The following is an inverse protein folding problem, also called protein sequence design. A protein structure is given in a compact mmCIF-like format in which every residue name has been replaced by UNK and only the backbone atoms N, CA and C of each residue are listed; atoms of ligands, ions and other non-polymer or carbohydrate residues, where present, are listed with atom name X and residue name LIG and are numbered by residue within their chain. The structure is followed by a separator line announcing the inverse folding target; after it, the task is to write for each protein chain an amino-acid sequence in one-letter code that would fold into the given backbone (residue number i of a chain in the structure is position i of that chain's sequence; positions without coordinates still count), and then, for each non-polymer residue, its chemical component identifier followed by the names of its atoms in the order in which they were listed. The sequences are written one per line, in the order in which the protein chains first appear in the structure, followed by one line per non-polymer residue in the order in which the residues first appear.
data_IF_695645946480
#
_entry.id   IF_695645946480
#
_cell.length_a   1.000
_cell.length_b   1.000
_cell.length_c   1.000
_cell.angle_alpha   90.00
_cell.angle_beta   90.00
_cell.angle_gamma   90.00
#
_symmetry.space_group_name_H-M   'P 1'
#
loop_
_entity.id
_entity.type
_entity.pdbx_description
1 polymer ?
#
# COMPACT_ATOMS: atom_id res chain seq x y z
N UNK A 1 24.69 42.38 40.30
CA UNK A 1 23.95 41.52 38.65
C UNK A 1 23.91 40.23 38.22
N UNK A 2 23.75 39.57 39.48
CA UNK A 2 22.70 39.09 39.79
C UNK A 2 20.59 39.06 39.30
N UNK A 3 20.25 38.44 38.19
CA UNK A 3 19.11 39.19 37.61
C UNK A 3 18.61 38.30 36.50
N UNK A 4 19.61 36.74 36.04
CA UNK A 4 18.87 35.91 35.17
C UNK A 4 18.74 34.21 35.40
N UNK A 5 18.16 33.67 36.84
CA UNK A 5 18.12 32.99 37.19
C UNK A 5 16.52 32.60 38.45
N UNK A 6 15.38 33.05 37.29
CA UNK A 6 14.41 33.08 38.31
C UNK A 6 13.42 32.93 37.38
N UNK A 7 13.02 32.06 36.37
CA UNK A 7 12.27 31.51 35.53
C UNK A 7 12.20 29.89 35.14
N UNK A 8 12.42 29.20 35.78
CA UNK A 8 12.19 27.52 35.86
C UNK A 8 12.15 27.04 37.34
N UNK A 9 11.54 27.24 38.12
CA UNK A 9 10.93 26.26 39.11
C UNK A 9 9.22 26.66 39.87
N UNK A 10 8.68 26.68 38.65
CA UNK A 10 7.09 26.56 38.99
C UNK A 10 6.30 25.85 37.90
N UNK A 11 6.21 24.32 37.86
CA UNK A 11 5.25 23.81 37.28
C UNK A 11 5.25 22.36 37.57
N UNK A 12 5.36 22.01 38.80
CA UNK A 12 5.44 20.84 39.20
C UNK A 12 5.04 20.53 40.90
N UNK A 13 3.36 20.86 41.59
CA UNK A 13 2.89 20.47 42.68
C UNK A 13 1.23 20.97 42.56
N UNK A 14 0.42 19.80 42.26
CA UNK A 14 -0.64 20.47 42.57
C UNK A 14 -1.44 19.04 41.45
N UNK A 15 -1.53 17.61 42.35
CA UNK A 15 -2.47 16.47 42.13
C UNK A 15 -2.82 15.55 43.10
N UNK A 16 -3.73 16.41 44.06
CA UNK A 16 -4.44 16.16 45.36
C UNK A 16 -5.96 15.55 45.08
N UNK A 17 -5.69 14.34 44.85
CA UNK A 17 -7.25 13.74 45.35
C UNK A 17 -8.24 14.02 45.85
N UNK A 18 -9.39 14.14 45.60
CA UNK A 18 -10.93 14.48 46.22
C UNK A 18 -12.11 14.14 45.86
N UNK A 19 -12.57 12.89 46.15
CA UNK A 19 -13.96 12.97 45.91
C UNK A 19 -15.09 11.59 45.27
N UNK A 20 -14.89 10.59 45.55
CA UNK A 20 -16.22 9.37 45.35
C UNK A 20 -17.22 10.37 45.23
N UNK A 21 -18.06 9.87 44.58
CA UNK A 21 -19.68 10.02 44.46
C UNK A 21 -20.13 9.14 43.37
N UNK A 22 -20.24 7.65 44.13
CA UNK A 22 -21.38 7.08 43.16
C UNK A 22 -22.59 7.39 42.82
N UNK A 23 -22.78 6.99 41.58
CA UNK A 23 -24.47 7.17 40.47
C UNK A 23 -24.50 5.72 40.44
N UNK A 24 -24.98 5.28 41.30
CA UNK A 24 -25.94 3.67 40.31
C UNK A 24 -27.63 4.20 40.38
N UNK A 25 -27.81 4.13 39.59
CA UNK A 25 -29.30 4.16 39.04
C UNK A 25 -29.23 2.96 38.24
N UNK A 26 -30.08 2.37 39.27
CA UNK A 26 -30.96 1.08 38.70
C UNK A 26 -31.98 1.68 38.06
N UNK A 27 -31.63 1.07 36.81
CA UNK A 27 -33.15 1.18 35.63
C UNK A 27 -33.69 0.08 35.35
N UNK A 28 -34.72 0.24 36.56
CA UNK A 28 -35.83 -0.97 36.53
C UNK A 28 -36.77 -0.91 35.23
N UNK A 29 -35.85 -1.83 34.11
CA UNK A 29 -36.98 -1.37 32.86
C UNK A 29 -38.00 -2.74 32.56
N UNK A 30 -39.07 -2.78 33.17
CA UNK A 30 -40.19 -3.45 33.20
C UNK A 30 -40.47 -4.12 31.43
N UNK A 31 -40.77 -4.70 31.53
CA UNK A 31 -40.91 -5.67 30.31
C UNK A 31 -42.17 -6.48 30.20
N UNK A 32 -43.30 -6.20 30.20
CA UNK A 32 -44.46 -7.10 30.45
C UNK A 32 -44.48 -8.64 29.43
N UNK A 33 -44.62 -9.42 29.46
CA UNK A 33 -44.43 -10.62 28.99
C UNK A 33 -46.25 -10.42 27.93
N UNK A 34 -46.13 -10.01 26.82
CA UNK A 34 -47.52 -10.24 26.14
C UNK A 34 -47.07 -11.52 25.06
N UNK A 35 -47.78 -12.37 25.46
CA UNK A 35 -48.15 -13.95 24.42
C UNK A 35 -48.98 -12.92 23.13
N UNK A 36 -48.30 -13.48 22.27
CA UNK A 36 -49.30 -12.72 21.00
C UNK A 36 -49.44 -14.22 20.31
N UNK A 37 -50.62 -14.99 19.97
CA UNK A 37 -50.63 -16.15 19.35
C UNK A 37 -50.39 -15.99 17.45
N UNK A 38 -49.50 -16.98 17.19
CA UNK A 38 -49.55 -17.03 15.93
C UNK A 38 -50.47 -17.76 15.64
N UNK A 39 -51.60 -17.51 14.35
CA UNK A 39 -52.34 -18.01 13.46
C UNK A 39 -51.60 -18.76 12.40
N UNK A 40 -51.87 -20.21 12.33
CA UNK A 40 -51.82 -20.57 11.04
C UNK A 40 -52.38 -20.19 9.83
N UNK A 41 -51.68 -20.00 8.76
CA UNK A 41 -51.85 -19.77 7.60
C UNK A 41 -51.83 -20.99 6.89
N UNK A 42 -52.74 -21.18 5.93
CA UNK A 42 -52.34 -22.41 5.41
C UNK A 42 -51.50 -22.24 4.02
N UNK A 43 -51.14 -23.73 3.65
CA UNK A 43 -50.09 -23.95 2.65
C UNK A 43 -50.81 -23.47 1.19
N UNK A 44 -50.27 -22.67 0.52
CA UNK A 44 -50.62 -21.85 -0.42
C UNK A 44 -49.57 -22.76 -1.38
N UNK A 45 -50.02 -23.89 -2.33
CA UNK A 45 -49.77 -24.90 -3.50
C UNK A 45 -49.50 -23.84 -4.01
N UNK A 46 -48.16 -22.73 -4.61
CA UNK A 46 -48.21 -22.33 -5.80
C UNK A 46 -47.50 -23.13 -6.93
N UNK A 47 -48.17 -24.20 -7.66
CA UNK A 47 -47.63 -25.00 -8.63
C UNK A 47 -46.75 -23.89 -9.32
N UNK A 48 -45.73 -23.74 -9.61
CA UNK A 48 -44.42 -22.79 -10.28
C UNK A 48 -45.30 -23.69 -11.63
N UNK A 49 -45.33 -23.34 -12.73
CA UNK A 49 -45.31 -23.11 -14.02
C UNK A 49 -44.14 -22.60 -14.37
N UNK A 50 -43.00 -23.35 -14.51
CA UNK A 50 -41.91 -23.41 -14.63
C UNK A 50 -41.61 -22.85 -16.10
N UNK A 51 -40.48 -22.12 -16.80
CA UNK A 51 -40.21 -21.83 -18.17
C UNK A 51 -39.61 -23.41 -18.35
N UNK A 52 -40.01 -23.64 -19.59
CA UNK A 52 -39.59 -25.35 -20.42
C UNK A 52 -37.93 -24.90 -20.76
N UNK A 53 -37.36 -25.14 -19.31
CA UNK A 53 -35.94 -24.95 -19.57
C UNK A 53 -35.36 -26.04 -20.78
N UNK A 54 -34.50 -25.66 -21.90
CA UNK A 54 -34.41 -26.54 -23.15
C UNK A 54 -33.83 -27.66 -22.32
N UNK A 55 -33.70 -28.85 -22.71
CA UNK A 55 -33.21 -29.94 -21.89
C UNK A 55 -31.77 -29.82 -21.89
N UNK A 56 -31.17 -28.90 -23.16
CA UNK A 56 -29.50 -28.56 -22.70
C UNK A 56 -28.98 -28.02 -21.36
N UNK A 57 -30.24 -27.17 -21.26
CA UNK A 57 -30.04 -25.61 -20.52
C UNK A 57 -30.17 -26.65 -18.89
N UNK A 58 -31.00 -27.40 -18.90
CA UNK A 58 -31.39 -28.79 -17.61
C UNK A 58 -30.09 -29.14 -17.62
N UNK A 59 -29.26 -30.00 -18.61
CA UNK A 59 -28.03 -30.96 -18.43
C UNK A 59 -27.24 -30.23 -17.55
N UNK A 60 -26.72 -29.04 -18.21
CA UNK A 60 -25.75 -27.43 -17.51
C UNK A 60 -25.88 -27.74 -16.09
N UNK A 61 -27.19 -27.65 -15.77
CA UNK A 61 -27.97 -27.10 -14.47
C UNK A 61 -27.50 -27.92 -13.27
N UNK A 62 -27.68 -29.64 -13.86
CA UNK A 62 -27.81 -30.59 -12.63
C UNK A 62 -26.00 -30.70 -12.92
N UNK A 63 -24.96 -30.64 -13.74
CA UNK A 63 -23.46 -30.38 -13.47
C UNK A 63 -23.23 -29.49 -12.80
N UNK A 64 -24.33 -28.58 -12.90
CA UNK A 64 -23.36 -27.32 -12.10
C UNK A 64 -23.69 -27.38 -10.68
N UNK A 65 -24.91 -28.02 -10.63
CA UNK A 65 -24.83 -28.78 -8.64
C UNK A 65 -24.11 -29.47 -8.17
N UNK A 66 -23.56 -30.65 -9.20
CA UNK A 66 -22.00 -31.30 -8.55
C UNK A 66 -20.86 -30.45 -8.14
N UNK A 67 -20.79 -29.15 -9.44
CA UNK A 67 -19.56 -29.27 -9.13
C UNK A 67 -20.09 -28.21 -7.88
N UNK A 68 -20.72 -27.41 -7.52
CA UNK A 68 -21.16 -26.69 -6.45
C UNK A 68 -21.33 -27.21 -5.33
N UNK A 69 -21.81 -28.54 -5.30
CA UNK A 69 -21.43 -29.55 -4.13
C UNK A 69 -20.18 -30.41 -3.86
N UNK A 70 -18.99 -30.05 -4.86
CA UNK A 70 -17.83 -30.04 -4.49
C UNK A 70 -16.96 -28.92 -3.56
N UNK A 71 -17.49 -27.82 -4.08
CA UNK A 71 -16.81 -26.56 -3.19
C UNK A 71 -16.90 -26.77 -1.68
N UNK A 72 -15.54 -26.23 -0.96
CA UNK A 72 -16.04 -26.07 0.85
C UNK A 72 -17.25 -25.82 1.22
N UNK A 73 -17.95 -25.70 2.20
CA UNK A 73 -18.92 -24.99 3.00
C UNK A 73 -18.84 -23.94 3.20
N UNK A 74 -17.66 -23.35 3.14
CA UNK A 74 -17.01 -22.16 3.81
C UNK A 74 -17.63 -21.09 2.88
N UNK A 75 -16.63 -21.44 1.12
CA UNK A 75 -17.01 -20.71 -0.38
C UNK A 75 -18.63 -20.97 -0.24
N UNK A 76 -19.46 -22.39 -0.16
CA UNK A 76 -21.36 -22.29 -0.72
C UNK A 76 -21.85 -21.05 0.27
N UNK A 77 -21.29 -21.17 1.52
CA UNK A 77 -22.20 -20.23 2.44
C UNK A 77 -21.90 -18.89 2.12
N UNK A 78 -20.67 -18.83 1.39
CA UNK A 78 -20.10 -16.79 1.16
C UNK A 78 -20.96 -16.71 0.16
N UNK A 79 -20.97 -17.53 -1.09
CA UNK A 79 -21.53 -17.31 -2.00
C UNK A 79 -23.34 -16.92 -2.28
N UNK A 80 -23.37 -18.05 -1.28
CA UNK A 80 -25.30 -17.80 -0.66
C UNK A 80 -25.42 -16.60 -0.19
N UNK A 81 -24.37 -16.17 0.80
CA UNK A 81 -24.92 -14.94 1.26
C UNK A 81 -24.52 -13.49 0.34
N UNK A 82 -23.86 -14.07 -0.61
CA UNK A 82 -23.05 -12.43 -1.88
C UNK A 82 -23.16 -13.38 -3.16
N UNK A 83 -24.11 -13.07 -3.57
CA UNK A 83 -24.10 -14.04 -5.17
C UNK A 83 -23.32 -13.28 -5.88
N UNK A 84 -22.11 -14.41 -6.63
CA UNK A 84 -21.42 -13.95 -8.00
C UNK A 84 -22.05 -12.85 -9.70
N UNK A 85 -22.99 -13.06 -9.39
CA UNK A 85 -24.01 -11.87 -10.36
C UNK A 85 -23.39 -10.66 -9.95
N UNK A 86 -23.46 -10.10 -8.75
CA UNK A 86 -23.53 -8.55 -8.30
C UNK A 86 -22.24 -8.45 -7.55
N UNK A 87 -21.14 -9.49 -7.16
CA UNK A 87 -20.23 -9.05 -6.14
C UNK A 87 -18.26 -9.53 -6.85
N UNK A 88 -18.65 -10.55 -8.19
CA UNK A 88 -17.71 -11.10 -9.05
C UNK A 88 -17.06 -9.74 -9.08
N UNK A 89 -15.61 -10.17 -9.44
CA UNK A 89 -14.55 -9.41 -10.05
C UNK A 89 -15.25 -8.85 -11.71
N UNK A 90 -16.16 -9.60 -12.39
CA UNK A 90 -16.31 -9.23 -13.55
C UNK A 90 -17.15 -8.16 -13.71
N UNK A 91 -18.14 -7.55 -12.62
CA UNK A 91 -19.13 -6.95 -12.38
C UNK A 91 -19.00 -5.21 -12.54
N UNK A 92 -17.37 -5.36 -12.33
CA UNK A 92 -16.88 -3.80 -12.36
C UNK A 92 -16.93 -3.27 -13.58
N UNK A 93 -17.48 -2.11 -13.81
CA UNK A 93 -17.32 -1.35 -15.42
C UNK A 93 -15.85 -1.08 -16.05
N UNK A 94 -15.56 -1.94 -16.95
CA UNK A 94 -14.35 -2.04 -17.77
C UNK A 94 -13.58 -0.41 -17.98
N UNK A 95 -14.84 0.35 -18.09
CA UNK A 95 -14.46 1.89 -18.36
C UNK A 95 -13.40 2.18 -17.22
N UNK A 96 -13.76 2.19 -15.92
CA UNK A 96 -12.55 2.51 -14.79
C UNK A 96 -11.10 1.39 -14.41
N UNK A 97 -10.64 0.40 -15.48
CA UNK A 97 -9.67 -0.39 -15.62
C UNK A 97 -8.97 0.53 -16.86
N UNK A 98 -9.60 1.10 -17.60
CA UNK A 98 -8.62 2.25 -18.32
C UNK A 98 -8.61 3.42 -17.72
N UNK A 99 -7.21 3.56 -18.46
CA UNK A 99 -6.40 5.08 -18.11
C UNK A 99 -7.32 6.00 -18.48
N UNK A 100 -7.48 7.39 -17.54
CA UNK A 100 -8.42 8.37 -18.17
C UNK A 100 -7.35 8.78 -19.83
N UNK A 101 -8.62 8.82 -20.62
CA UNK A 101 -7.85 9.14 -21.86
C UNK A 101 -6.59 10.51 -21.92
N UNK A 102 -6.60 11.72 -21.28
CA UNK A 102 -5.87 12.85 -21.33
C UNK A 102 -4.27 11.92 -20.96
N UNK A 103 -4.32 10.86 -20.61
CA UNK A 103 -2.97 10.61 -19.16
C UNK A 103 -1.91 9.35 -20.24
N UNK A 104 -2.29 9.36 -21.65
CA UNK A 104 -1.76 9.00 -22.55
C UNK A 104 -0.62 9.85 -23.54
N UNK A 105 -0.61 11.11 -22.94
CA UNK A 105 0.68 12.31 -23.92
C UNK A 105 1.62 12.35 -23.15
N UNK A 106 2.75 11.61 -21.66
CA UNK A 106 3.53 11.64 -21.63
C UNK A 106 4.87 10.53 -21.51
N UNK A 107 4.76 10.15 -22.46
CA UNK A 107 5.85 9.04 -22.85
C UNK A 107 6.18 8.67 -24.05
N UNK A 108 6.13 9.71 -24.62
CA UNK A 108 7.49 10.17 -25.85
C UNK A 108 8.99 11.34 -24.95
N UNK A 109 9.69 10.34 -25.18
CA UNK A 109 11.13 11.29 -24.88
C UNK A 109 11.43 11.63 -26.04
N UNK A 110 11.29 13.01 -26.39
CA UNK A 110 11.95 13.96 -27.37
C UNK A 110 13.21 14.52 -27.22
N UNK A 111 14.22 13.66 -27.85
CA UNK A 111 15.00 14.34 -27.33
C UNK A 111 16.39 14.46 -28.55
N UNK A 112 15.84 15.95 -29.10
CA UNK A 112 17.08 16.32 -29.81
C UNK A 112 16.54 17.80 -29.85
N UNK A 113 17.50 18.84 -29.91
CA UNK A 113 18.83 18.69 -30.70
C UNK A 113 19.41 19.75 -29.74
N UNK A 114 20.92 20.22 -29.51
CA UNK A 114 22.10 21.19 -30.10
C UNK A 114 23.01 21.15 -28.99
N UNK A 115 24.33 20.23 -29.59
CA UNK A 115 25.64 20.68 -30.31
C UNK A 115 26.32 21.46 -29.45
N UNK A 116 27.61 20.63 -29.35
CA UNK A 116 29.01 21.05 -29.33
C UNK A 116 29.56 20.10 -28.86
N UNK A 117 30.46 19.61 -29.29
CA UNK A 117 32.17 19.07 -30.13
C UNK A 117 33.20 18.31 -29.17
N UNK A 118 33.13 16.95 -29.38
CA UNK A 118 34.69 16.62 -29.64
C UNK A 118 35.52 15.13 -29.44
N UNK A 119 34.95 14.46 -30.16
CA UNK A 119 36.61 13.63 -30.35
C UNK A 119 35.73 11.67 -30.46
N UNK A 120 35.82 11.19 -31.44
CA UNK A 120 36.48 9.53 -31.80
C UNK A 120 36.18 8.15 -30.85
N UNK A 121 35.62 7.30 -30.88
CA UNK A 121 36.50 6.15 -31.95
C UNK A 121 35.29 4.95 -32.15
N UNK A 122 35.67 4.30 -33.28
CA UNK A 122 34.76 3.35 -33.85
C UNK A 122 34.15 2.07 -33.10
N UNK A 123 33.41 1.36 -32.96
CA UNK A 123 33.85 0.29 -33.90
C UNK A 123 32.10 -0.47 -33.90
N UNK A 124 32.08 -1.08 -36.23
CA UNK A 124 30.73 -1.59 -36.01
C UNK A 124 30.54 -3.02 -35.86
N UNK A 125 29.53 -3.54 -35.86
CA UNK A 125 29.00 -4.62 -36.46
C UNK A 125 27.71 -4.63 -36.75
N UNK A 126 26.76 -5.52 -37.56
CA UNK A 126 25.56 -5.10 -38.38
C UNK A 126 24.33 -6.17 -38.08
N UNK A 127 23.59 -5.86 -38.90
CA UNK A 127 22.39 -5.94 -38.78
C UNK A 127 21.96 -7.72 -38.91
N UNK A 128 20.80 -7.91 -38.51
CA UNK A 128 19.95 -9.16 -39.27
C UNK A 128 18.56 -8.95 -38.70
N UNK A 129 17.47 -9.10 -39.60
CA UNK A 129 15.95 -9.54 -39.91
C UNK A 129 14.95 -9.38 -38.29
N UNK A 130 14.01 -9.39 -39.46
CA UNK A 130 12.29 -8.66 -38.69
C UNK A 130 11.98 -10.34 -38.12
N UNK A 131 11.07 -10.02 -36.78
CA UNK A 131 9.84 -10.89 -35.94
C UNK A 131 9.09 -9.87 -35.27
N UNK A 132 7.58 -10.26 -35.57
CA UNK A 132 6.81 -9.44 -35.21
C UNK A 132 5.56 -10.54 -34.27
N UNK A 133 6.38 -10.61 -32.88
CA UNK A 133 5.91 -11.18 -31.56
C UNK A 133 6.40 -11.09 -30.38
N UNK A 134 6.22 -10.24 -29.40
CA UNK A 134 6.84 -9.91 -27.98
C UNK A 134 5.96 -9.02 -27.25
N UNK A 135 5.08 -9.27 -26.89
CA UNK A 135 4.81 -7.93 -25.92
C UNK A 135 6.03 -8.41 -24.75
N UNK A 136 6.66 -7.89 -24.46
CA UNK A 136 7.96 -7.65 -23.49
C UNK A 136 7.19 -6.62 -22.55
N UNK A 137 6.94 -7.48 -21.25
CA UNK A 137 6.87 -7.06 -19.99
C UNK A 137 7.52 -5.94 -19.58
N UNK A 138 6.89 -4.66 -19.75
CA UNK A 138 8.12 -3.36 -19.62
C UNK A 138 8.87 -4.04 -18.43
N UNK A 139 10.26 -3.89 -18.53
CA UNK A 139 11.23 -4.68 -17.83
C UNK A 139 11.71 -3.34 -17.02
N UNK A 140 10.75 -3.09 -15.58
CA UNK A 140 11.25 -2.34 -14.49
C UNK A 140 12.51 -1.65 -14.41
N UNK A 141 12.97 -0.80 -14.39
CA UNK A 141 14.64 -0.13 -14.28
C UNK A 141 14.92 -1.25 -12.91
N UNK A 142 16.07 -1.46 -12.98
CA UNK A 142 16.57 -2.17 -11.75
C UNK A 142 16.91 -1.16 -10.38
N UNK A 143 16.51 -1.96 -9.85
CA UNK A 143 16.09 -1.16 -8.40
C UNK A 143 17.84 -0.42 -7.93
N UNK A 144 18.57 -0.34 -8.80
CA UNK A 144 20.18 0.08 -8.56
C UNK A 144 20.11 1.40 -9.24
N UNK A 145 20.34 2.57 -9.12
CA UNK A 145 20.73 3.99 -9.97
C UNK A 145 22.10 3.70 -10.09
N UNK A 146 22.73 4.10 -11.67
CA UNK A 146 24.27 3.94 -11.70
C UNK A 146 24.97 5.31 -11.30
N UNK A 147 23.97 6.38 -11.09
CA UNK A 147 24.47 7.61 -11.04
C UNK A 147 23.72 8.24 -9.37
N UNK A 148 25.25 8.80 -8.88
CA UNK A 148 24.84 8.26 -7.11
C UNK A 148 24.24 9.92 -7.04
N UNK A 149 23.60 11.02 -8.06
CA UNK A 149 23.07 11.96 -7.81
C UNK A 149 21.53 11.87 -8.24
N UNK A 150 21.13 11.20 -8.98
CA UNK A 150 19.69 10.62 -9.60
C UNK A 150 19.04 10.40 -8.93
N UNK A 151 17.88 11.66 -8.34
CA UNK A 151 16.65 11.65 -7.17
C UNK A 151 15.78 10.36 -8.05
N UNK A 152 15.54 9.25 -7.68
CA UNK A 152 14.19 8.68 -8.40
C UNK A 152 13.06 9.93 -8.54
N UNK A 153 12.06 9.38 -9.05
CA UNK A 153 10.97 10.06 -9.54
C UNK A 153 10.14 9.56 -8.41
N UNK A 154 9.44 10.74 -7.57
CA UNK A 154 8.30 10.28 -6.15
C UNK A 154 7.02 10.02 -7.36
N UNK A 155 6.20 9.03 -6.97
CA UNK A 155 5.22 8.63 -7.40
C UNK A 155 4.25 9.94 -7.09
N UNK A 156 3.07 10.81 -8.02
CA UNK A 156 2.23 11.53 -7.49
C UNK A 156 0.95 10.51 -7.00
N UNK A 157 0.54 10.65 -5.24
CA UNK A 157 -0.35 9.71 -4.76
C UNK A 157 -1.97 9.68 -5.60
N UNK A 158 -2.07 11.18 -6.02
CA UNK A 158 -3.72 11.71 -6.91
C UNK A 158 -3.69 10.99 -7.97
N UNK A 159 -2.63 10.42 -8.60
CA UNK A 159 -2.43 9.57 -10.09
C UNK A 159 -2.90 8.42 -10.18
N UNK A 160 -4.16 8.26 -11.52
CA UNK A 160 -4.58 7.07 -11.52
C UNK A 160 -3.53 5.73 -11.14
N UNK A 161 -4.85 4.18 -10.93
CA UNK A 161 -3.75 3.44 -10.71
C UNK A 161 -4.43 2.24 -10.96
N UNK A 162 -4.16 1.32 -12.27
CA UNK A 162 -4.67 0.39 -12.22
C UNK A 162 -5.03 -0.54 -10.83
N UNK A 163 -4.20 -0.78 -9.93
CA UNK A 163 -4.73 -1.94 -9.18
C UNK A 163 -5.80 -1.00 -8.20
N UNK A 164 -5.94 0.79 -7.80
CA UNK A 164 -6.80 1.09 -7.18
C UNK A 164 -7.85 1.13 -7.63
N UNK A 165 -8.33 0.98 -9.24
CA UNK A 165 -9.47 0.84 -10.32
C UNK A 165 -10.04 -0.72 -9.73
N UNK A 166 -9.14 -1.71 -10.09
CA UNK A 166 -9.48 -3.02 -9.82
C UNK A 166 -10.55 -3.47 -8.31
N UNK A 167 -10.05 -2.47 -7.44
CA UNK A 167 -10.72 -2.20 -6.35
C UNK A 167 -12.16 -1.74 -5.99
N UNK A 168 -13.29 -2.39 -6.64
CA UNK A 168 -14.71 -1.71 -7.26
C UNK A 168 -15.43 -1.97 -5.90
N UNK A 169 -16.36 -0.78 -5.47
CA UNK A 169 -17.40 -1.22 -4.86
C UNK A 169 -18.83 -0.31 -5.53
N UNK A 170 -19.90 -1.09 -5.70
CA UNK A 170 -21.14 -0.70 -5.96
C UNK A 170 -21.82 0.09 -5.10
N UNK A 171 -22.49 0.85 -5.31
CA UNK A 171 -23.25 1.70 -4.23
C UNK A 171 -24.57 0.89 -3.72
N UNK A 172 -24.86 -0.14 -4.07
CA UNK A 172 -26.24 -0.67 -4.25
C UNK A 172 -26.02 -1.94 -4.13
N UNK A 173 -24.80 -2.17 -4.42
CA UNK A 173 -24.28 -4.05 -3.41
C UNK A 173 -22.95 -3.86 -3.18
N UNK A 174 -22.55 -3.08 -2.00
CA UNK A 174 -21.56 -3.35 -1.35
C UNK A 174 -20.38 -3.89 -1.07
N UNK A 175 -19.36 -3.96 -2.00
CA UNK A 175 -18.17 -5.56 -1.42
C UNK A 175 -18.10 -5.97 -0.09
N UNK A 176 -18.02 -6.97 0.26
CA UNK A 176 -18.09 -7.21 2.09
C UNK A 176 -16.53 -7.02 1.90
N UNK A 177 -15.44 -7.05 1.53
CA UNK A 177 -14.22 -7.25 1.84
C UNK A 177 -13.14 -5.61 1.80
N UNK A 178 -14.35 -4.37 1.17
CA UNK A 178 -14.32 -3.06 1.52
C UNK A 178 -14.32 -2.41 2.56
N UNK A 179 -13.49 -1.39 2.90
CA UNK A 179 -14.29 -0.44 4.19
C UNK A 179 -15.26 0.17 3.91
N UNK A 180 -16.02 0.70 4.42
CA UNK A 180 -17.52 1.64 3.96
C UNK A 180 -17.37 2.54 4.35
N UNK A 181 -18.07 4.37 3.91
CA UNK A 181 -17.88 5.08 4.70
C UNK A 181 -19.26 5.29 4.94
N UNK A 182 -19.93 5.54 5.65
CA UNK A 182 -21.48 6.04 6.09
C UNK A 182 -21.82 6.62 5.32
N UNK A 183 -22.89 7.24 5.13
CA UNK A 183 -23.76 7.40 4.37
C UNK A 183 -23.81 9.05 5.03
N UNK A 184 -24.43 8.76 6.55
CA UNK A 184 -24.95 9.92 7.60
C UNK A 184 -23.61 10.41 8.20
N UNK A 185 -22.46 9.68 8.74
CA UNK A 185 -21.26 9.99 9.60
C UNK A 185 -20.30 9.80 8.10
N UNK A 186 -19.60 10.88 8.37
CA UNK A 186 -18.32 10.61 8.17
C UNK A 186 -16.98 9.44 8.54
N UNK A 187 -17.79 8.44 9.53
CA UNK A 187 -17.16 7.87 10.10
C UNK A 187 -16.86 5.94 8.80
N UNK A 188 -16.12 5.76 8.96
CA UNK A 188 -15.59 4.58 8.01
C UNK A 188 -16.03 3.30 8.77
N UNK A 189 -17.14 2.28 8.40
CA UNK A 189 -17.04 1.13 8.76
C UNK A 189 -16.00 -0.19 8.11
N UNK A 190 -15.59 -0.91 8.94
CA UNK A 190 -14.72 -1.93 8.60
C UNK A 190 -15.53 -3.20 8.22
N UNK A 191 -14.46 -3.37 6.90
CA UNK A 191 -14.98 -4.51 5.81
C UNK A 191 -15.58 -5.72 6.53
N UNK A 192 -16.76 -6.25 6.16
CA UNK A 192 -17.76 -7.48 6.69
C UNK A 192 -16.73 -8.56 6.81
N UNK A 193 -15.56 -8.84 6.38
CA UNK A 193 -14.39 -10.30 6.36
C UNK A 193 -13.15 -8.70 6.37
N UNK A 194 -12.80 -9.42 7.89
CA UNK A 194 -11.16 -8.86 7.57
C UNK A 194 -10.20 -9.60 6.59
N UNK A 195 -8.88 -8.66 6.70
CA UNK A 195 -7.93 -9.59 5.91
C UNK A 195 -7.73 -10.38 6.05
N UNK A 196 -7.41 -11.15 7.25
CA UNK A 196 -6.76 -12.55 7.46
C UNK A 196 -8.60 -13.36 6.73
N UNK A 197 -10.00 -13.20 7.17
CA UNK A 197 -10.52 -14.19 6.45
C UNK A 197 -10.71 -13.76 4.67
N UNK A 198 -10.30 -12.34 4.34
CA UNK A 198 -10.13 -12.54 2.96
C UNK A 198 -9.19 -13.20 2.41
N UNK A 199 -8.16 -13.19 3.11
CA UNK A 199 -6.73 -14.54 2.46
C UNK A 199 -7.19 -16.03 2.66
N UNK A 200 -8.07 -16.17 3.78
CA UNK A 200 -8.49 -17.83 4.01
C UNK A 200 -9.00 -18.06 2.54
N UNK A 201 -10.42 -16.85 2.67
CA UNK A 201 -11.40 -17.07 1.22
C UNK A 201 -10.55 -17.39 -0.13
N UNK A 202 -9.91 -16.31 -0.50
CA UNK A 202 -9.07 -16.13 -1.38
C UNK A 202 -7.48 -17.43 -1.74
N UNK A 203 -7.58 -18.10 -0.88
CA UNK A 203 -6.29 -19.06 -0.61
C UNK A 203 -7.18 -20.15 -0.76
N UNK A 204 -8.56 -20.97 -0.03
CA UNK A 204 -9.35 -21.67 -0.64
C UNK A 204 -10.01 -21.34 -2.39
N UNK A 205 -10.26 -20.66 -2.85
CA UNK A 205 -11.13 -20.08 -3.73
C UNK A 205 -9.99 -20.57 -5.06
N UNK A 206 -8.30 -20.31 -4.38
CA UNK A 206 -7.43 -20.53 -5.26
C UNK A 206 -7.07 -21.94 -5.44
N UNK A 207 -7.64 -22.84 -4.36
CA UNK A 207 -7.04 -24.35 -4.75
C UNK A 207 -8.13 -24.72 -5.53
N UNK A 208 -9.58 -24.26 -5.67
CA UNK A 208 -10.95 -24.95 -6.29
C UNK A 208 -11.02 -23.99 -7.27
N UNK A 209 -9.96 -22.86 -8.17
CA UNK A 209 -10.06 -22.95 -9.06
C UNK A 209 -11.18 -21.15 -9.16
N UNK A 210 -12.07 -21.09 -8.31
CA UNK A 210 -13.07 -20.34 -8.26
C UNK A 210 -12.51 -18.41 -7.54
N UNK A 211 -11.41 -18.49 -8.03
CA UNK A 211 -11.14 -16.89 -7.35
C UNK A 211 -11.60 -15.78 -7.69
N UNK A 212 -12.04 -15.93 -9.30
CA UNK A 212 -12.47 -14.67 -9.79
C UNK A 212 -14.07 -14.58 -9.68
N UNK A 213 -14.71 -15.48 -9.14
CA UNK A 213 -16.33 -15.48 -8.60
C UNK A 213 -16.50 -14.93 -7.26
N UNK A 214 -15.19 -14.37 -6.79
CA UNK A 214 -14.92 -13.71 -5.37
C UNK A 214 -15.08 -12.37 -5.81
N UNK A 215 -15.33 -11.55 -4.77
CA UNK A 215 -15.63 -9.99 -4.90
C UNK A 215 -13.89 -8.96 -4.48
N UNK A 216 -13.28 -8.16 -5.88
CA UNK A 216 -12.54 -7.65 -5.45
C UNK A 216 -11.82 -7.34 -4.32
N UNK A 217 -10.56 -8.00 -3.97
CA UNK A 217 -10.15 -7.60 -2.59
C UNK A 217 -8.57 -7.17 -2.85
N UNK A 218 -7.87 -6.55 -1.89
CA UNK A 218 -6.31 -6.33 -1.64
C UNK A 218 -5.31 -7.75 -1.56
N UNK A 219 -6.36 -8.96 -1.43
CA UNK A 219 -5.50 -10.09 -1.63
C UNK A 219 -5.66 -11.12 -2.44
N UNK A 220 -6.55 -10.70 -3.36
CA UNK A 220 -6.63 -11.57 -4.89
C UNK A 220 -5.35 -11.57 -5.77
N UNK A 221 -5.18 -12.59 -6.43
CA UNK A 221 -3.83 -12.81 -7.63
C UNK A 221 -4.15 -11.36 -8.09
N UNK A 222 -4.97 -10.96 -8.96
CA UNK A 222 -5.30 -10.36 -9.59
C UNK A 222 -5.01 -8.85 -9.20
N UNK A 223 -5.08 -8.49 -8.07
CA UNK A 223 -4.71 -7.25 -7.53
C UNK A 223 -2.99 -7.00 -6.96
N UNK A 224 -3.21 -8.46 -6.59
CA UNK A 224 -1.62 -8.80 -6.28
C UNK A 224 -0.48 -7.92 -7.25
N UNK A 225 -0.67 -8.89 -8.76
CA UNK A 225 -0.32 -8.71 -9.78
C UNK A 225 0.08 -7.50 -10.59
N UNK A 226 -1.37 -6.87 -10.78
CA UNK A 226 -1.06 -5.41 -11.24
C UNK A 226 -0.45 -4.37 -10.11
N UNK A 227 -0.54 -4.43 -8.77
CA UNK A 227 -0.15 -3.70 -7.95
C UNK A 227 1.51 -4.02 -8.10
N UNK A 228 2.22 -5.09 -8.47
CA UNK A 228 3.45 -5.30 -8.21
C UNK A 228 3.99 -5.36 -10.04
N UNK A 229 3.28 -5.41 -10.82
CA UNK A 229 3.83 -4.68 -11.83
C UNK A 229 3.52 -2.71 -11.94
N UNK A 230 2.65 -2.43 -11.41
CA UNK A 230 2.30 -0.98 -11.79
C UNK A 230 3.50 -0.09 -10.47
N UNK A 231 3.86 -1.14 -9.35
CA UNK A 231 4.71 -0.44 -8.69
C UNK A 231 6.07 -0.35 -8.10
N UNK A 232 6.44 -2.08 -8.14
CA UNK A 232 7.07 -2.93 -8.33
C UNK A 232 7.68 -2.77 -6.49
N UNK A 233 9.15 -2.74 -6.70
CA UNK A 233 9.73 -2.52 -4.99
C UNK A 233 9.73 -1.32 -4.69
N UNK A 234 9.07 -0.70 -3.89
CA UNK A 234 8.79 0.17 -3.14
C UNK A 234 9.35 0.55 -2.00
N UNK A 235 10.07 0.03 -1.16
CA UNK A 235 10.59 -0.28 -0.02
C UNK A 235 11.86 1.07 0.42
N UNK A 236 11.50 1.55 1.31
CA UNK A 236 12.51 2.86 1.37
C UNK A 236 14.05 2.32 1.64
N UNK A 237 14.59 3.10 0.40
CA UNK A 237 16.42 2.85 0.16
C UNK A 237 16.86 2.12 -0.90
N UNK A 238 15.75 0.63 -0.84
CA UNK A 238 15.77 -0.26 -1.83
C UNK A 238 14.49 -0.48 -2.88
N UNK A 239 13.59 0.77 -2.72
CA UNK A 239 13.05 0.18 -3.83
C UNK A 239 13.27 1.21 -5.05
N UNK A 240 12.54 0.88 -6.28
CA UNK A 240 12.84 1.60 -7.27
C UNK A 240 12.95 3.47 -7.37
N UNK A 241 14.35 3.83 -7.29
CA UNK A 241 14.42 5.24 -7.79
C UNK A 241 14.87 5.56 -6.01
N UNK A 242 14.89 4.79 -5.04
CA UNK A 242 15.35 5.01 -3.63
C UNK A 242 16.63 4.79 -3.45
N UNK A 243 17.31 5.28 -2.32
CA UNK A 243 18.90 5.72 -2.11
C UNK A 243 18.92 5.04 -0.83
N UNK A 244 19.80 4.45 -0.52
CA UNK A 244 19.89 3.32 0.94
C UNK A 244 21.07 5.03 1.08
N UNK A 245 20.38 5.34 2.54
CA UNK A 245 21.07 6.09 3.38
C UNK A 245 22.22 6.23 3.60
N UNK A 246 22.89 5.41 3.84
CA UNK A 246 24.52 4.85 4.14
C UNK A 246 24.60 4.89 5.70
N UNK A 247 25.47 4.33 6.57
CA UNK A 247 25.69 4.83 7.82
C UNK A 247 26.38 5.79 8.65
N UNK A 248 26.31 6.08 9.77
CA UNK A 248 26.83 7.62 9.83
C UNK A 248 28.76 7.53 9.41
N UNK A 249 29.53 6.34 9.52
CA UNK A 249 30.80 6.27 9.31
C UNK A 249 31.08 6.34 8.28
N UNK A 250 30.36 5.71 6.91
CA UNK A 250 30.59 5.99 5.95
C UNK A 250 29.71 7.55 5.28
N UNK A 251 28.65 8.11 5.78
CA UNK A 251 28.97 9.74 5.39
C UNK A 251 29.63 10.69 5.92
N UNK A 252 30.39 10.16 7.16
CA UNK A 252 31.58 11.04 7.96
C UNK A 252 32.60 10.91 7.39
N UNK A 253 33.14 10.16 6.99
CA UNK A 253 34.47 9.08 6.63
C UNK A 253 34.96 9.83 5.86
N UNK A 254 35.20 10.93 4.82
CA UNK A 254 35.40 11.83 3.91
C UNK A 254 35.46 13.15 4.78
N UNK A 255 34.55 13.68 5.74
CA UNK A 255 35.07 14.43 6.59
C UNK A 255 35.89 14.53 7.48
N UNK A 256 35.84 12.85 8.56
CA UNK A 256 37.03 12.72 9.30
C UNK A 256 38.53 12.41 8.37
N UNK A 257 38.55 12.26 7.22
CA UNK A 257 39.48 12.23 6.55
C UNK A 257 40.14 13.23 6.61
N UNK A 258 39.43 14.27 5.71
CA UNK A 258 39.83 15.74 5.93
C UNK A 258 40.58 16.61 6.78
N UNK A 259 39.39 16.41 7.81
CA UNK A 259 39.69 16.97 9.15
C UNK A 259 41.18 16.48 9.54
N UNK A 260 41.90 15.32 9.48
CA UNK A 260 43.04 14.43 10.05
C UNK A 260 43.93 14.92 8.66
N UNK A 261 43.88 14.73 7.88
CA UNK A 261 44.89 15.55 6.68
C UNK A 261 45.00 16.77 7.45
N UNK A 262 44.16 17.62 7.21
CA UNK A 262 44.47 19.57 7.95
C UNK A 262 45.28 19.14 9.08
N UNK A 263 44.70 18.65 9.79
CA UNK A 263 45.44 18.44 11.17
C UNK A 263 47.25 18.18 11.03
N UNK A 264 47.33 17.24 10.55
CA UNK A 264 48.82 16.66 9.84
C UNK A 264 49.71 17.86 9.30
N UNK A 265 48.89 18.73 8.06
CA UNK A 265 49.43 19.61 7.42
C UNK A 265 49.76 20.81 8.34
N UNK A 266 48.44 21.15 9.25
CA UNK A 266 49.24 22.15 10.41
C UNK A 266 50.07 21.93 11.68
N UNK A 267 50.13 20.43 11.61
CA UNK A 267 50.81 19.85 12.99
C UNK A 267 52.33 20.93 12.92
N UNK A 268 53.34 20.73 11.79
CA UNK A 268 53.96 21.89 12.12
C UNK A 268 54.35 23.05 12.40
N UNK A 269 53.61 23.40 12.08
CA UNK A 269 53.24 24.94 12.24
C UNK A 269 52.81 24.60 13.89
N UNK A 270 52.12 24.10 14.01
CA UNK A 270 51.66 24.25 15.91
C UNK A 270 52.83 23.50 16.52
N UNK A 271 53.65 22.84 15.97
CA UNK A 271 54.93 22.20 16.71
C UNK A 271 55.28 23.70 17.38
N UNK A 272 55.59 24.28 16.16
CA UNK A 272 56.78 25.59 15.91
C UNK A 272 56.64 26.45 16.87
N UNK A 273 55.24 27.00 16.72
CA UNK A 273 54.17 27.80 17.91
C UNK A 273 54.65 27.75 19.31
N UNK A 274 54.46 25.93 19.49
CA UNK A 274 54.11 25.45 20.92
C UNK A 274 55.55 25.57 21.71
N UNK A 275 56.20 25.04 20.73
CA UNK A 275 58.45 25.06 21.03
C UNK A 275 59.04 26.41 21.52
N UNK A 276 58.55 27.57 20.60
CA UNK A 276 58.39 29.05 20.69
C UNK A 276 57.83 29.70 21.58
N UNK A 277 56.88 29.21 22.25
CA UNK A 277 56.09 29.96 23.10
C UNK A 277 56.78 28.94 24.75
N UNK A 278 57.82 28.37 24.66
CA UNK A 278 58.21 27.80 26.54
C UNK A 278 56.86 26.35 26.82
N UNK A 279 57.06 25.54 25.58
CA UNK A 279 56.41 24.25 26.26
C UNK A 279 55.33 24.36 27.28
N UNK A 280 54.14 25.36 26.93
CA UNK A 280 52.73 25.02 28.00
C UNK A 280 52.48 26.95 28.48
N UNK A 281 53.49 27.19 29.08
CA UNK A 281 53.69 28.18 30.21
C UNK A 281 52.87 29.30 29.31
N UNK A 282 52.59 29.59 28.11
CA UNK A 282 51.72 30.39 27.19
C UNK A 282 50.62 30.25 26.65
N UNK A 283 50.32 29.32 26.82
CA UNK A 283 49.30 28.27 25.79
C UNK A 283 48.23 28.53 26.44
N UNK A 284 47.48 28.71 25.57
CA UNK A 284 45.84 29.17 25.58
C UNK A 284 44.81 28.48 24.64
N UNK A 285 45.27 27.70 23.86
CA UNK A 285 44.81 26.70 22.24
C UNK A 285 44.78 25.38 22.94
N UNK A 286 44.12 24.99 24.33
CA UNK A 286 44.12 23.22 24.79
C UNK A 286 42.80 23.00 24.17
N UNK A 287 42.57 21.66 23.77
CA UNK A 287 41.56 20.81 23.09
C UNK A 287 40.39 21.08 24.34
N UNK A 288 39.58 21.49 24.35
CA UNK A 288 38.30 20.90 24.77
C UNK A 288 37.44 19.79 24.86
N UNK A 289 37.05 19.49 25.89
CA UNK A 289 36.79 17.88 26.54
C UNK A 289 34.95 18.58 26.18
#
# INVERSE_FOLDING_TARGET
MATMAAKMVSRMASANIASTKGLTTHRLFTRHLTTAATTSTPNVTIEAKGPKLSPQEAAKHEENLDVISMLPPRLRNFFAKYPPQFYSAAVAPTERLLPPSDASLDSTTTTESESAESQQTQTQTQTTAADPTTLEPQKLPSPYTPSREAKGSKRDPTAWSASKAILYNNPEYPNPFLPQKSRNSKSWRSPKYGLRQQADLCKLARSYGVEQLLPTSRKSTLFKETRLAERGLAIKGTGIGQKVKGHKWERTMETRLDERKKAMMEMPEMIREWKQRGHGRGWKKWPRR
#
